data_IF_262588846972
#
_entry.id   IF_262588846972
#
_cell.length_a   1.000
_cell.length_b   1.000
_cell.length_c   1.000
_cell.angle_alpha   90.00
_cell.angle_beta   90.00
_cell.angle_gamma   90.00
#
_symmetry.space_group_name_H-M   'P 1'
#
loop_
_entity.id
_entity.type
_entity.pdbx_description
1 polymer ?
#
# COMPACT_ATOMS: atom_id res chain seq x y z
N UNK A 1 5.90 -37.07 14.59
CA UNK A 1 7.47 -36.22 15.43
C UNK A 1 7.85 -36.14 14.01
N UNK A 2 8.80 -34.41 13.50
CA UNK A 2 9.74 -34.31 12.12
C UNK A 2 8.46 -34.33 11.29
N UNK A 3 8.98 -33.29 10.57
CA UNK A 3 9.54 -31.87 10.70
C UNK A 3 9.71 -30.73 9.31
N UNK A 4 9.12 -29.05 10.42
CA UNK A 4 9.66 -28.33 8.90
C UNK A 4 8.54 -27.32 8.86
N UNK A 5 8.31 -26.78 9.14
CA UNK A 5 7.99 -25.40 8.48
C UNK A 5 8.71 -24.45 7.89
N UNK A 6 9.25 -24.09 6.64
CA UNK A 6 9.76 -24.28 6.04
C UNK A 6 9.29 -22.44 5.65
N UNK A 7 10.21 -21.62 7.01
CA UNK A 7 9.77 -20.20 7.09
C UNK A 7 9.67 -19.73 5.51
N UNK A 8 8.49 -19.41 5.49
CA UNK A 8 8.58 -18.58 4.12
C UNK A 8 8.27 -16.85 4.92
N UNK A 9 10.07 -16.38 5.13
CA UNK A 9 10.61 -15.54 5.50
C UNK A 9 10.20 -14.54 4.17
N UNK A 10 8.97 -14.34 3.54
CA UNK A 10 8.31 -13.03 2.56
C UNK A 10 8.53 -11.60 3.60
N UNK A 11 9.94 -11.68 3.03
CA UNK A 11 10.36 -10.17 3.48
C UNK A 11 9.21 -9.03 2.70
N UNK A 12 8.11 -8.79 3.44
CA UNK A 12 7.57 -7.77 2.15
C UNK A 12 7.92 -6.40 2.01
N UNK A 13 7.57 -6.68 0.57
CA UNK A 13 8.44 -5.23 -0.13
C UNK A 13 7.82 -3.80 0.31
N UNK A 14 8.59 -3.11 0.82
CA UNK A 14 8.39 -1.58 1.94
C UNK A 14 8.73 -0.92 0.42
N UNK A 15 7.18 0.43 -0.04
CA UNK A 15 7.23 0.97 -0.86
C UNK A 15 7.04 2.70 -0.48
N UNK A 16 7.97 3.65 -1.04
CA UNK A 16 8.21 5.02 -0.90
C UNK A 16 6.61 5.78 -0.99
N UNK A 17 6.38 6.93 -0.55
CA UNK A 17 5.26 7.90 -1.33
C UNK A 17 5.54 8.17 -2.53
N UNK A 18 6.74 8.58 -3.16
CA UNK A 18 6.98 8.38 -4.24
C UNK A 18 6.40 7.51 -5.32
N UNK A 19 7.06 6.47 -5.34
CA UNK A 19 6.13 4.82 -6.39
C UNK A 19 4.35 5.13 -5.80
N UNK A 20 4.31 5.55 -4.82
CA UNK A 20 2.70 5.50 -4.93
C UNK A 20 1.88 6.84 -5.37
N UNK A 21 2.60 8.19 -5.43
CA UNK A 21 1.69 8.68 -5.85
C UNK A 21 2.49 8.97 -7.32
N UNK A 22 2.98 8.06 -8.43
CA UNK A 22 3.46 8.15 -9.93
C UNK A 22 2.35 7.33 -10.03
N UNK A 23 2.19 6.45 -9.29
CA UNK A 23 1.02 4.90 -9.54
C UNK A 23 -0.02 5.22 -9.55
N UNK A 24 -1.11 6.44 -9.21
CA UNK A 24 -2.00 6.91 -8.56
C UNK A 24 -1.97 8.16 -9.22
N UNK A 25 -1.32 8.85 -9.55
CA UNK A 25 -1.26 10.19 -10.63
C UNK A 25 -1.52 11.06 -9.91
N UNK A 26 -0.88 11.01 -8.29
CA UNK A 26 -1.71 12.07 -7.11
C UNK A 26 -0.14 12.74 -6.75
N UNK A 27 -0.40 14.08 -6.04
CA UNK A 27 0.80 14.38 -5.04
C UNK A 27 1.19 13.64 -4.40
N UNK A 28 2.46 13.69 -4.41
CA UNK A 28 3.14 12.89 -2.83
C UNK A 28 2.34 13.36 -1.52
N UNK A 29 2.34 14.87 -1.07
CA UNK A 29 2.05 14.79 -0.18
C UNK A 29 0.54 14.58 0.46
N UNK A 30 -0.29 14.54 -0.62
CA UNK A 30 -1.77 13.68 -0.58
C UNK A 30 -1.67 12.09 -0.30
N UNK A 31 -0.37 11.38 -0.20
CA UNK A 31 -0.79 10.04 -0.15
C UNK A 31 -0.49 9.45 0.92
N UNK A 32 0.11 10.02 1.75
CA UNK A 32 0.48 9.68 3.38
C UNK A 32 -1.78 9.83 3.80
N UNK A 33 -2.57 10.85 3.50
CA UNK A 33 -3.89 11.39 3.75
C UNK A 33 -4.61 9.85 3.24
N UNK A 34 -4.65 9.43 2.22
CA UNK A 34 -5.34 8.74 1.15
C UNK A 34 -4.95 7.42 1.57
N UNK A 35 -3.66 6.57 2.12
CA UNK A 35 -3.38 5.76 2.49
C UNK A 35 -3.98 5.47 3.79
N UNK A 36 -3.75 6.52 4.54
CA UNK A 36 -4.41 6.61 5.98
C UNK A 36 -6.47 6.16 5.71
N UNK A 37 -6.66 6.87 4.96
CA UNK A 37 -7.88 6.66 4.92
C UNK A 37 -8.35 5.34 3.95
N UNK A 38 -7.57 4.53 2.93
CA UNK A 38 -8.21 3.29 2.69
C UNK A 38 -7.39 2.37 4.02
N UNK A 39 -6.79 2.55 4.72
CA UNK A 39 -6.70 1.70 6.24
C UNK A 39 -5.35 1.26 6.06
N UNK A 40 -4.37 1.45 5.09
CA UNK A 40 -2.53 0.85 4.66
C UNK A 40 -1.97 1.48 5.76
N UNK A 41 -1.31 0.91 6.10
CA UNK A 41 -0.50 0.79 7.66
C UNK A 41 1.13 1.28 6.91
N UNK A 42 1.25 2.46 7.84
CA UNK A 42 2.72 3.19 7.33
C UNK A 42 3.76 3.01 8.60
N UNK A 43 4.99 2.51 8.26
CA UNK A 43 6.30 2.33 8.30
C UNK A 43 7.29 3.73 8.71
N UNK A 44 7.92 4.15 9.79
CA UNK A 44 8.09 5.07 9.80
C UNK A 44 9.95 5.16 10.63
N UNK A 45 10.88 4.81 9.49
CA UNK A 45 12.27 4.55 10.01
C UNK A 45 13.17 5.79 10.03
N UNK A 46 12.41 7.15 10.61
CA UNK A 46 12.92 8.37 10.85
C UNK A 46 11.83 9.36 10.08
N UNK A 47 12.28 10.52 11.12
CA UNK A 47 10.94 11.70 10.96
C UNK A 47 10.77 12.03 9.26
N UNK A 48 11.36 11.38 8.49
CA UNK A 48 10.73 11.90 7.06
C UNK A 48 10.89 10.89 6.25
N UNK A 49 10.68 9.29 6.98
CA UNK A 49 11.24 7.88 6.40
C UNK A 49 10.36 7.20 6.29
N UNK A 50 8.90 7.47 5.70
CA UNK A 50 7.48 6.56 5.69
C UNK A 50 7.53 5.43 4.30
N UNK A 51 7.55 4.38 5.07
CA UNK A 51 7.55 3.22 3.84
C UNK A 51 5.55 2.46 4.21
N UNK A 52 5.27 1.91 2.99
CA UNK A 52 4.54 1.44 3.19
C UNK A 52 4.09 -0.24 2.39
N UNK A 53 3.70 -1.02 3.18
CA UNK A 53 3.94 -2.61 2.41
C UNK A 53 3.25 -2.60 1.07
N UNK A 54 3.82 -3.10 -0.16
CA UNK A 54 3.34 -2.80 -1.01
C UNK A 54 2.22 -3.26 -1.37
N UNK A 55 2.34 -4.65 -1.05
CA UNK A 55 0.83 -5.58 -1.21
C UNK A 55 -0.40 -4.95 -0.91
N UNK A 56 -0.42 -4.28 0.59
CA UNK A 56 -1.60 -3.64 0.79
C UNK A 56 -1.52 -2.45 0.23
N UNK A 57 -0.88 -1.72 -0.29
CA UNK A 57 -0.77 -0.68 -1.05
C UNK A 57 -1.86 -1.05 -2.34
N UNK A 58 -1.15 -1.90 -3.05
CA UNK A 58 -1.51 -2.49 -4.47
C UNK A 58 -3.56 -2.80 -4.04
N UNK A 59 -3.54 -3.66 -3.30
CA UNK A 59 -5.16 -3.97 -2.78
C UNK A 59 -5.65 -2.82 -2.74
N UNK A 60 -5.30 -1.36 -1.93
CA UNK A 60 -5.79 -0.16 -1.90
C UNK A 60 -6.20 0.31 -2.93
N UNK A 61 -5.14 0.51 -3.79
CA UNK A 61 -4.94 0.68 -5.49
C UNK A 61 -6.25 0.28 -6.15
N UNK A 62 -6.24 -0.87 -6.35
CA UNK A 62 -7.36 -1.85 -7.44
C UNK A 62 -8.73 -2.03 -6.37
N UNK A 63 -9.01 -2.09 -5.09
CA UNK A 63 -9.85 -1.37 -4.31
C UNK A 63 -10.67 -0.30 -4.53
N UNK A 64 -9.86 1.08 -4.67
CA UNK A 64 -10.00 2.35 -5.40
C UNK A 64 -10.71 2.45 -6.51
N UNK A 65 -10.07 1.41 -7.81
CA UNK A 65 -10.25 1.44 -8.78
C UNK A 65 -11.55 0.71 -9.46
N UNK A 66 -11.80 -0.33 -8.34
CA UNK A 66 -13.42 -0.68 -8.48
C UNK A 66 -14.35 -0.15 -7.99
N UNK A 67 -14.35 0.64 -6.80
CA UNK A 67 -15.32 1.67 -6.47
C UNK A 67 -15.74 2.09 -7.38
N UNK A 68 -14.79 2.60 -8.04
CA UNK A 68 -15.23 3.95 -9.23
C UNK A 68 -15.68 3.20 -10.61
N UNK A 69 -15.61 1.95 -10.65
CA UNK A 69 -15.83 1.13 -11.94
C UNK A 69 -17.38 1.36 -11.44
N UNK A 70 -18.08 0.91 -10.54
CA UNK A 70 -19.26 0.78 -9.71
C UNK A 70 -20.22 1.72 -9.54
N UNK A 71 -19.83 3.07 -9.52
CA UNK A 71 -20.52 4.38 -9.60
C UNK A 71 -20.86 4.53 -10.77
N UNK A 72 -20.57 3.91 -11.68
CA UNK A 72 -20.84 4.55 -13.48
C UNK A 72 -22.08 3.78 -13.88
N UNK A 73 -23.01 2.90 -13.32
CA UNK A 73 -23.83 2.14 -13.78
C UNK A 73 -24.97 2.09 -13.03
N UNK A 74 -25.47 3.57 -13.01
CA UNK A 74 -26.86 3.98 -12.23
C UNK A 74 -27.34 5.35 -12.71
#
# INVERSE_FOLDING_TARGET
>A
MSKGNESMDEHEELVDGGWIAERMGIARPSVARIMARLGVPRYEFGPKCVRYPKSRVEAAIAACLHDTGRRNNR
#
